data_IF_424815164192
#
_entry.id   IF_424815164192
#
_cell.length_a   1.000
_cell.length_b   1.000
_cell.length_c   1.000
_cell.angle_alpha   90.00
_cell.angle_beta   90.00
_cell.angle_gamma   90.00
#
_symmetry.space_group_name_H-M   'P 1'
#
loop_
_entity.id
_entity.type
_entity.pdbx_description
1 polymer ?
#
# COMPACT_ATOMS: atom_id res chain seq x y z
N UNK A 1 4.47 0.11 -60.19
CA UNK A 1 5.53 1.02 -60.94
C UNK A 1 5.41 2.33 -61.11
N UNK A 2 6.33 3.50 -61.26
CA UNK A 2 6.68 4.68 -60.99
C UNK A 2 5.25 5.60 -61.41
N UNK A 3 4.82 6.48 -60.30
CA UNK A 3 4.85 8.06 -60.51
C UNK A 3 5.43 8.77 -59.54
N UNK A 4 7.49 8.71 -59.16
CA UNK A 4 7.67 9.75 -60.20
C UNK A 4 6.92 11.34 -59.00
N UNK A 5 7.72 11.43 -57.58
CA UNK A 5 8.32 12.86 -57.24
C UNK A 5 8.06 13.81 -57.98
N UNK A 6 7.11 14.60 -58.02
CA UNK A 6 6.63 15.84 -58.38
C UNK A 6 6.89 16.93 -57.07
N UNK A 7 8.28 16.55 -56.81
CA UNK A 7 8.47 17.94 -55.72
C UNK A 7 8.77 19.15 -56.58
N UNK A 8 7.49 20.08 -56.44
CA UNK A 8 7.66 21.48 -56.91
C UNK A 8 6.44 21.87 -56.07
N UNK A 9 6.87 23.59 -55.61
CA UNK A 9 6.10 24.56 -54.66
C UNK A 9 5.89 24.00 -53.02
N UNK A 10 6.77 24.06 -52.56
CA UNK A 10 7.19 25.45 -52.27
C UNK A 10 6.45 26.66 -51.59
N UNK A 11 5.61 26.67 -50.80
CA UNK A 11 5.57 27.24 -49.38
C UNK A 11 4.43 27.34 -49.06
N UNK A 12 5.37 27.60 -47.08
CA UNK A 12 4.39 27.97 -46.01
C UNK A 12 3.31 27.73 -45.18
N UNK A 13 3.49 27.92 -43.92
CA UNK A 13 2.96 27.37 -42.61
C UNK A 13 3.40 25.90 -42.60
N UNK A 14 3.78 25.27 -41.18
CA UNK A 14 2.99 26.01 -39.62
C UNK A 14 4.40 25.30 -39.17
N UNK A 15 5.23 25.92 -38.24
CA UNK A 15 5.86 25.75 -37.39
C UNK A 15 5.23 25.12 -36.38
N UNK A 16 4.58 24.00 -36.11
CA UNK A 16 3.93 22.94 -34.44
C UNK A 16 5.09 22.87 -34.32
N UNK A 17 5.86 23.00 -33.41
CA UNK A 17 6.71 22.44 -32.55
C UNK A 17 5.69 21.73 -31.26
N UNK A 18 6.01 20.20 -31.77
CA UNK A 18 5.55 19.03 -30.99
C UNK A 18 6.58 18.94 -29.96
N UNK A 19 5.85 19.40 -29.20
CA UNK A 19 6.19 19.06 -27.84
C UNK A 19 6.16 17.38 -27.18
N UNK A 20 7.39 17.07 -27.43
CA UNK A 20 7.73 15.56 -26.47
C UNK A 20 6.50 15.35 -25.38
N UNK A 21 5.63 14.85 -25.75
CA UNK A 21 4.83 14.02 -24.20
C UNK A 21 5.37 13.23 -24.52
N UNK A 22 6.45 12.78 -23.19
CA UNK A 22 6.68 11.28 -22.94
C UNK A 22 5.67 11.25 -21.83
N UNK A 23 4.38 10.32 -21.90
CA UNK A 23 3.68 10.04 -21.25
C UNK A 23 4.30 8.56 -20.64
N UNK A 24 4.51 9.30 -19.13
CA UNK A 24 4.81 8.35 -17.99
C UNK A 24 3.81 7.40 -17.59
N UNK A 25 3.42 6.53 -17.65
CA UNK A 25 2.61 5.59 -17.05
C UNK A 25 2.78 6.00 -15.70
N UNK A 26 1.97 6.86 -15.07
CA UNK A 26 1.57 7.12 -14.08
C UNK A 26 1.01 5.68 -13.29
N UNK A 27 2.00 4.94 -12.55
CA UNK A 27 2.07 3.72 -11.56
C UNK A 27 0.48 4.59 -10.57
N UNK A 28 -0.43 3.75 -11.13
CA UNK A 28 -1.72 3.71 -10.44
C UNK A 28 -1.65 2.57 -8.78
N UNK A 29 -0.93 3.71 -7.86
CA UNK A 29 -0.15 3.14 -6.75
C UNK A 29 -2.06 2.61 -6.02
N UNK A 30 -1.69 1.60 -6.29
CA UNK A 30 -3.70 1.39 -5.85
C UNK A 30 -3.65 1.21 -4.14
N UNK A 31 -4.39 2.22 -4.39
CA UNK A 31 -4.92 3.10 -2.63
C UNK A 31 -5.65 2.52 -2.30
N UNK A 32 -4.76 1.47 -1.38
CA UNK A 32 -5.38 0.25 -0.21
C UNK A 32 -6.29 0.86 0.57
N UNK A 33 -7.72 1.14 0.26
CA UNK A 33 -8.30 2.04 1.11
C UNK A 33 -8.10 1.69 2.55
N UNK A 34 -7.58 3.10 2.81
CA UNK A 34 -7.15 2.76 4.47
C UNK A 34 -8.03 3.08 5.06
N UNK A 35 -8.26 2.09 5.78
CA UNK A 35 -9.72 2.32 7.02
C UNK A 35 -8.96 2.34 8.23
N UNK A 36 -8.77 3.99 8.35
CA UNK A 36 -8.16 4.44 9.63
C UNK A 36 -8.92 4.05 10.69
N UNK A 37 -8.60 3.21 11.50
CA UNK A 37 -8.95 3.27 12.78
C UNK A 37 -8.31 3.57 14.55
N UNK A 38 -9.06 3.39 15.41
CA UNK A 38 -8.77 4.44 16.64
C UNK A 38 -8.34 3.37 17.50
N UNK A 39 -6.73 2.84 17.81
CA UNK A 39 -6.84 1.81 18.55
C UNK A 39 -6.16 2.06 20.29
N UNK A 40 -6.35 1.63 21.04
CA UNK A 40 -5.82 1.90 22.74
C UNK A 40 -5.78 0.35 22.82
N UNK A 41 -4.63 -0.40 22.71
CA UNK A 41 -4.06 -1.34 23.25
C UNK A 41 -2.99 -1.02 24.09
N UNK A 42 -2.98 -1.52 24.96
CA UNK A 42 -1.29 -1.34 26.07
C UNK A 42 -0.33 -2.40 26.02
N UNK A 43 0.40 -2.29 26.35
CA UNK A 43 2.07 -2.58 26.20
C UNK A 43 1.48 -4.17 26.92
N UNK A 44 2.42 -5.58 26.46
CA UNK A 44 1.59 -6.49 26.96
C UNK A 44 2.35 -7.93 26.53
N UNK A 45 2.12 -9.04 26.14
CA UNK A 45 2.29 -10.06 25.44
C UNK A 45 1.66 -9.84 24.20
N UNK A 46 2.24 -10.62 23.43
CA UNK A 46 1.88 -9.90 21.71
C UNK A 46 0.27 -11.04 21.86
N UNK A 47 0.13 -12.10 22.21
CA UNK A 47 -1.26 -12.75 21.77
C UNK A 47 -2.32 -11.95 22.17
N UNK A 48 -2.05 -11.42 23.62
CA UNK A 48 -3.27 -10.56 23.98
C UNK A 48 -3.22 -9.33 23.31
N UNK A 49 -2.03 -8.67 23.19
CA UNK A 49 -2.35 -7.53 22.20
C UNK A 49 -3.11 -7.65 20.81
N UNK A 50 -2.41 -9.18 19.92
CA UNK A 50 -3.30 -8.88 18.61
C UNK A 50 -4.65 -9.68 18.80
N UNK A 51 -5.14 -10.54 20.16
CA UNK A 51 -6.43 -10.50 20.11
C UNK A 51 -7.01 -9.04 20.45
N UNK A 52 -6.72 -7.90 21.40
CA UNK A 52 -7.23 -6.89 21.45
C UNK A 52 -7.41 -5.99 20.13
N UNK A 53 -6.41 -6.15 19.25
CA UNK A 53 -6.44 -5.59 17.50
C UNK A 53 -7.37 -6.13 17.27
N UNK A 54 -7.40 -7.49 17.00
CA UNK A 54 -8.59 -7.92 16.36
C UNK A 54 -9.68 -7.34 16.53
N UNK A 55 -10.41 -7.59 17.83
CA UNK A 55 -11.55 -6.88 18.28
C UNK A 55 -11.72 -5.42 17.90
N UNK A 56 -11.01 -4.51 18.20
CA UNK A 56 -11.13 -2.68 17.90
C UNK A 56 -11.09 -3.06 16.14
N UNK A 57 -10.25 -3.59 15.34
CA UNK A 57 -10.06 -3.46 14.05
C UNK A 57 -11.17 -4.81 13.06
N UNK A 58 -12.12 -5.10 13.97
CA UNK A 58 -13.22 -6.37 13.27
C UNK A 58 -12.80 -6.64 12.26
N UNK A 59 -11.19 -7.50 12.50
CA UNK A 59 -10.83 -8.36 11.79
C UNK A 59 -10.56 -10.04 12.02
N UNK A 60 -10.88 -10.84 11.41
CA UNK A 60 -10.44 -12.09 11.89
C UNK A 60 -9.27 -12.61 11.90
N UNK A 61 -8.17 -12.24 12.67
CA UNK A 61 -6.93 -12.64 12.33
C UNK A 61 -6.41 -14.12 12.74
N UNK A 62 -6.06 -14.79 11.63
CA UNK A 62 -5.20 -16.21 12.35
C UNK A 62 -3.86 -16.27 12.37
N UNK A 63 -3.46 -16.00 13.79
CA UNK A 63 -2.50 -16.31 14.45
C UNK A 63 -1.92 -17.76 14.76
N UNK A 64 -0.23 -17.91 14.55
CA UNK A 64 -0.13 -19.18 15.01
C UNK A 64 0.66 -19.18 16.79
N UNK A 65 0.59 -19.27 17.71
CA UNK A 65 0.14 -19.36 18.79
C UNK A 65 1.96 -19.53 18.98
N UNK A 66 2.26 -20.38 18.55
CA UNK A 66 3.58 -20.68 18.54
C UNK A 66 4.56 -19.66 18.21
N UNK A 67 3.69 -18.75 17.24
CA UNK A 67 5.14 -17.75 16.82
C UNK A 67 5.31 -16.59 17.71
N UNK A 68 4.10 -16.36 18.31
CA UNK A 68 3.96 -15.14 19.34
C UNK A 68 3.65 -15.14 20.86
N UNK A 69 3.75 -16.71 20.68
CA UNK A 69 4.10 -16.68 22.29
C UNK A 69 5.60 -16.72 23.06
N UNK A 70 5.50 -16.32 24.15
CA UNK A 70 6.67 -15.39 25.12
C UNK A 70 6.82 -14.38 24.15
N UNK A 71 6.74 -14.01 23.12
CA UNK A 71 6.85 -11.98 23.12
C UNK A 71 6.22 -11.16 23.53
N UNK A 72 7.08 -9.90 23.17
CA UNK A 72 5.92 -8.87 23.66
C UNK A 72 5.66 -7.55 22.50
N UNK A 73 4.87 -6.81 22.88
CA UNK A 73 4.58 -5.80 22.43
C UNK A 73 4.51 -4.65 22.81
N UNK A 74 5.00 -3.30 22.50
CA UNK A 74 4.95 -2.13 22.93
C UNK A 74 3.80 -1.72 23.06
N UNK A 75 2.29 -2.24 22.28
CA UNK A 75 0.78 -1.98 22.37
C UNK A 75 1.01 -0.74 20.83
N UNK A 76 -0.60 -0.47 21.16
CA UNK A 76 -0.88 0.73 19.62
C UNK A 76 -1.74 1.61 20.33
N UNK A 77 -1.77 2.78 20.97
CA UNK A 77 -2.14 3.85 20.92
C UNK A 77 -2.66 5.07 20.10
N UNK A 78 -3.25 5.58 19.14
CA UNK A 78 -3.84 6.21 18.73
C UNK A 78 -4.43 5.27 16.88
N UNK A 79 -4.44 6.83 16.18
CA UNK A 79 -5.11 6.37 14.87
C UNK A 79 -4.32 5.94 13.69
N UNK A 80 -4.99 4.16 13.56
CA UNK A 80 -3.40 3.71 12.23
C UNK A 80 -4.30 2.71 11.27
N UNK A 81 -3.90 2.95 10.10
CA UNK A 81 -4.27 2.10 9.07
C UNK A 81 -4.35 0.27 9.87
N UNK A 82 -5.01 -0.20 9.74
CA UNK A 82 -4.81 -1.70 10.12
C UNK A 82 -3.60 -2.46 9.85
N UNK A 83 -2.99 -2.77 8.87
CA UNK A 83 -2.18 -2.99 8.44
C UNK A 83 -0.88 -2.35 8.49
N UNK A 84 -1.12 -1.64 8.87
CA UNK A 84 0.40 -0.21 9.99
C UNK A 84 -0.01 -0.43 11.26
N UNK A 85 -1.14 -0.54 11.85
CA UNK A 85 -1.41 -1.32 13.32
C UNK A 85 -0.34 -2.65 13.45
N UNK A 86 -0.83 -3.42 12.93
CA UNK A 86 -0.41 -4.79 12.56
C UNK A 86 0.95 -4.97 12.38
N UNK A 87 1.52 -4.09 11.67
CA UNK A 87 3.32 -3.85 11.52
C UNK A 87 3.08 -3.41 12.98
N UNK A 88 2.52 -2.81 12.99
CA UNK A 88 3.85 -1.83 14.62
C UNK A 88 3.61 -3.04 15.94
N UNK A 89 2.58 -3.76 16.05
CA UNK A 89 2.26 -4.50 16.99
C UNK A 89 3.77 -5.82 17.24
N UNK A 90 4.00 -6.44 15.67
CA UNK A 90 4.99 -7.37 15.03
C UNK A 90 6.41 -7.07 15.22
N UNK A 91 6.74 -5.62 15.07
CA UNK A 91 8.33 -4.77 14.51
C UNK A 91 8.97 -5.54 15.78
N UNK A 92 8.52 -6.01 17.48
CA UNK A 92 9.52 -6.50 18.55
C UNK A 92 9.41 -8.23 18.21
N UNK A 93 8.66 -8.52 17.45
CA UNK A 93 8.92 -9.84 17.26
C UNK A 93 9.49 -10.44 16.26
N UNK A 94 9.71 -9.79 15.03
CA UNK A 94 10.60 -10.18 13.70
C UNK A 94 9.43 -10.38 13.11
N UNK A 95 8.31 -10.71 13.58
CA UNK A 95 6.93 -11.49 12.36
C UNK A 95 6.73 -10.14 11.20
N UNK A 96 6.01 -10.83 10.50
CA UNK A 96 5.13 -9.74 9.56
C UNK A 96 3.67 -10.37 9.50
N UNK A 97 2.61 -9.58 8.97
CA UNK A 97 1.45 -10.05 9.18
C UNK A 97 1.03 -9.87 7.65
N UNK A 98 -0.15 -10.55 6.99
CA UNK A 98 -1.18 -9.96 5.77
C UNK A 98 -1.96 -10.03 5.80
N UNK A 99 -2.92 -9.21 4.96
CA UNK A 99 -4.55 -8.98 5.70
C UNK A 99 -4.98 -9.80 4.26
N UNK A 100 -5.73 -10.45 3.98
CA UNK A 100 -6.37 -11.31 3.18
C UNK A 100 -7.69 -11.15 3.13
N UNK A 101 -8.01 -10.15 2.17
CA UNK A 101 -9.76 -10.10 1.57
C UNK A 101 -10.31 -11.74 0.87
N UNK A 102 -10.91 -12.29 1.48
CA UNK A 102 -11.61 -13.25 1.19
C UNK A 102 -12.97 -13.21 1.27
#
# INVERSE_FOLDING_TARGET
>A
MQHLIRHTALSLALATASAVAMSLPAQAAQQQKTDIRTYDIEAGQLDQVLTRFAEQSGLRLMVVSELVAGQQSDGLKGNYPVQQGLDRLLLRSGLSARVSDD
#
